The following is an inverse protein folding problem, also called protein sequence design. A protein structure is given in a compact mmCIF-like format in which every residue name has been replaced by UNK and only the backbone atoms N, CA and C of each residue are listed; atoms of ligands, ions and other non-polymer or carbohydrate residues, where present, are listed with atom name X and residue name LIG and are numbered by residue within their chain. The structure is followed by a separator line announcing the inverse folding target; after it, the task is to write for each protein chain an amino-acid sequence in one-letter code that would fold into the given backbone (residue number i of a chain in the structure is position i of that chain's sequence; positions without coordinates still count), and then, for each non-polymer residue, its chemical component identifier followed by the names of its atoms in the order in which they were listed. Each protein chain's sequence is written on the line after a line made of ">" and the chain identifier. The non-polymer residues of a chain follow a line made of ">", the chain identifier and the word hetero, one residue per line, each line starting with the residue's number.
data_IF_913915280028
#
_entry.id   IF_913915280028
#
_cell.length_a   1.000
_cell.length_b   1.000
_cell.length_c   1.000
_cell.angle_alpha   90.00
_cell.angle_beta   90.00
_cell.angle_gamma   90.00
#
_symmetry.space_group_name_H-M   'P 1'
#
loop_
_entity.id
_entity.type
_entity.pdbx_description
1 polymer ?
#
# COMPACT_ATOMS: atom_id res chain seq x y z
N UNK A 1 -32.92 -27.69 9.72
CA UNK A 1 -31.59 -28.26 9.24
C UNK A 1 -30.68 -27.86 9.86
N UNK A 2 -29.67 -28.65 10.86
CA UNK A 2 -29.03 -27.93 11.69
C UNK A 2 -27.33 -27.96 10.73
N UNK A 3 -26.93 -26.02 10.57
CA UNK A 3 -25.72 -26.83 10.15
C UNK A 3 -24.18 -27.24 10.40
N UNK A 4 -23.99 -27.99 9.94
CA UNK A 4 -22.57 -29.00 10.59
C UNK A 4 -21.53 -28.90 9.75
N UNK A 5 -20.32 -29.56 10.37
CA UNK A 5 -18.77 -29.60 9.76
C UNK A 5 -19.43 -29.59 7.78
N UNK A 6 -20.02 -30.80 7.75
CA UNK A 6 -20.68 -31.41 6.29
C UNK A 6 -20.97 -30.02 5.23
N UNK A 7 -21.76 -29.50 6.28
CA UNK A 7 -22.39 -28.39 5.67
C UNK A 7 -21.22 -26.97 4.54
N UNK A 8 -20.34 -26.89 5.70
CA UNK A 8 -19.62 -26.22 5.50
C UNK A 8 -18.74 -26.59 4.60
N UNK A 9 -18.22 -27.89 4.37
CA UNK A 9 -17.21 -28.75 3.48
C UNK A 9 -17.96 -28.47 1.99
N UNK A 10 -19.48 -28.68 2.50
CA UNK A 10 -20.23 -28.82 0.93
C UNK A 10 -20.16 -27.69 0.44
N UNK A 11 -20.13 -26.41 1.31
CA UNK A 11 -20.13 -24.45 0.59
C UNK A 11 -18.75 -24.50 0.14
N UNK A 12 -17.35 -24.70 0.85
CA UNK A 12 -16.47 -25.00 0.21
C UNK A 12 -16.20 -25.54 -0.93
N UNK A 13 -16.53 -26.77 -1.34
CA UNK A 13 -16.85 -27.41 -3.04
C UNK A 13 -17.68 -26.50 -3.62
N UNK A 14 -18.87 -25.94 -3.74
CA UNK A 14 -20.00 -25.21 -4.13
C UNK A 14 -19.03 -23.71 -4.61
N UNK A 15 -18.46 -23.19 -3.87
CA UNK A 15 -16.90 -22.01 -4.07
C UNK A 15 -16.70 -22.27 -5.15
N UNK A 16 -15.72 -23.61 -4.82
CA UNK A 16 -14.59 -24.51 -5.97
C UNK A 16 -15.23 -24.59 -7.06
N UNK A 17 -16.21 -25.23 -7.26
CA UNK A 17 -17.17 -25.29 -8.69
C UNK A 17 -17.81 -24.07 -9.22
N UNK A 18 -17.57 -23.30 -8.75
CA UNK A 18 -17.94 -21.39 -8.93
C UNK A 18 -16.81 -20.85 -9.28
N UNK A 19 -15.13 -21.96 -9.92
CA UNK A 19 -14.12 -21.56 -10.05
C UNK A 19 -13.42 -20.18 -8.97
N UNK A 20 -14.05 -19.60 -8.09
CA UNK A 20 -13.68 -18.74 -7.05
C UNK A 20 -11.87 -19.37 -7.00
N UNK A 21 -11.31 -18.19 -6.27
CA UNK A 21 -10.10 -18.47 -5.54
C UNK A 21 -9.86 -18.25 -4.19
N UNK A 22 -8.90 -19.30 -3.87
CA UNK A 22 -9.18 -19.87 -2.64
C UNK A 22 -8.65 -18.79 -1.65
N UNK A 23 -8.37 -17.47 -1.94
CA UNK A 23 -7.85 -16.35 -1.21
C UNK A 23 -9.27 -15.66 -0.98
N UNK A 24 -10.25 -15.78 -1.98
CA UNK A 24 -11.43 -15.18 -1.96
C UNK A 24 -12.45 -16.16 -1.35
N UNK A 25 -12.59 -17.85 -1.29
CA UNK A 25 -13.24 -18.58 -0.47
C UNK A 25 -13.01 -18.30 1.03
N UNK A 26 -11.29 -18.05 0.93
CA UNK A 26 -11.20 -17.87 2.75
C UNK A 26 -11.55 -16.56 2.88
N UNK A 27 -11.82 -15.62 2.42
CA UNK A 27 -12.45 -14.08 2.63
C UNK A 27 -14.06 -14.51 3.01
N UNK A 28 -15.11 -15.17 2.21
CA UNK A 28 -16.23 -15.70 2.65
C UNK A 28 -16.03 -16.81 3.64
N UNK A 29 -15.26 -17.49 3.91
CA UNK A 29 -15.00 -18.63 4.98
C UNK A 29 -14.82 -17.46 6.56
N UNK A 30 -14.05 -17.11 6.50
CA UNK A 30 -13.92 -16.28 7.47
C UNK A 30 -15.48 -15.09 7.93
N UNK A 31 -16.02 -14.87 7.35
CA UNK A 31 -17.42 -13.79 7.80
C UNK A 31 -18.12 -15.14 8.09
N UNK A 32 -18.39 -16.19 7.37
CA UNK A 32 -19.61 -17.40 7.22
C UNK A 32 -18.63 -17.91 9.33
N UNK A 33 -17.63 -18.47 9.42
CA UNK A 33 -16.97 -18.72 10.47
C UNK A 33 -17.05 -17.70 11.43
N UNK A 34 -17.26 -16.58 11.46
CA UNK A 34 -17.10 -15.48 12.90
C UNK A 34 -18.74 -15.64 12.91
N UNK A 35 -19.64 -15.58 11.79
CA UNK A 35 -21.35 -15.85 12.59
C UNK A 35 -21.34 -17.64 13.37
N UNK A 36 -21.08 -18.51 12.33
CA UNK A 36 -21.01 -19.89 13.18
C UNK A 36 -20.44 -19.71 14.55
N UNK A 37 -19.14 -19.62 14.97
CA UNK A 37 -18.35 -19.22 16.15
C UNK A 37 -19.34 -19.03 17.13
N UNK A 38 -19.60 -17.71 17.08
CA UNK A 38 -20.81 -17.13 17.99
C UNK A 38 -22.04 -17.78 17.95
N UNK A 39 -22.81 -18.63 16.80
CA UNK A 39 -23.74 -19.51 17.31
C UNK A 39 -23.34 -20.75 17.93
N UNK A 40 -22.44 -21.27 17.92
CA UNK A 40 -21.26 -22.13 19.07
C UNK A 40 -21.62 -21.52 20.27
N UNK A 41 -21.20 -20.53 20.33
CA UNK A 41 -20.83 -20.11 21.96
C UNK A 41 -21.96 -19.32 22.54
N UNK A 42 -23.20 -19.39 21.66
CA UNK A 42 -24.64 -19.58 22.62
C UNK A 42 -25.20 -20.87 22.25
N UNK A 43 -24.40 -21.91 22.24
CA UNK A 43 -25.10 -23.22 22.37
C UNK A 43 -26.52 -23.43 21.06
N UNK A 44 -26.34 -22.42 20.19
CA UNK A 44 -27.22 -22.91 18.91
C UNK A 44 -26.91 -24.21 18.02
N UNK A 45 -25.61 -24.24 17.74
CA UNK A 45 -24.86 -25.17 17.04
C UNK A 45 -23.99 -26.40 18.10
N UNK A 46 -23.83 -27.47 17.83
CA UNK A 46 -22.49 -28.25 18.47
C UNK A 46 -21.34 -27.65 17.77
N UNK A 47 -19.83 -27.66 18.65
CA UNK A 47 -18.77 -27.01 18.49
C UNK A 47 -17.92 -28.33 17.78
N UNK A 48 -17.33 -27.47 16.06
CA UNK A 48 -16.54 -27.91 15.07
C UNK A 48 -15.85 -27.48 14.86
N UNK A 49 -14.93 -27.05 14.32
CA UNK A 49 -13.52 -26.75 13.81
C UNK A 49 -13.77 -26.12 12.25
N UNK A 50 -13.89 -24.85 11.84
CA UNK A 50 -13.93 -24.52 10.66
C UNK A 50 -12.30 -23.65 10.34
N UNK A 51 -11.79 -24.67 9.35
CA UNK A 51 -10.18 -24.85 8.59
C UNK A 51 -10.81 -23.86 7.45
N UNK A 52 -9.65 -23.23 7.37
CA UNK A 52 -9.71 -22.28 6.45
C UNK A 52 -8.87 -23.09 5.11
N UNK A 53 -9.36 -22.51 3.56
CA UNK A 53 -8.41 -23.50 2.47
C UNK A 53 -7.02 -23.19 2.32
N UNK A 54 -6.29 -23.90 2.20
CA UNK A 54 -4.64 -23.35 2.17
C UNK A 54 -4.98 -22.80 0.62
N UNK A 55 -4.23 -21.24 1.16
CA UNK A 55 -4.15 -20.53 0.03
C UNK A 55 -2.94 -19.89 -0.60
N UNK A 56 -2.32 -20.19 -1.49
CA UNK A 56 -1.40 -19.77 -1.80
C UNK A 56 -1.40 -18.09 -1.78
N UNK A 57 -1.25 -17.29 -1.66
CA UNK A 57 -1.00 -15.78 -2.08
C UNK A 57 0.18 -15.24 -2.42
N UNK A 58 0.46 -15.28 -3.41
CA UNK A 58 1.87 -14.53 -3.90
C UNK A 58 2.18 -12.78 -3.92
N UNK A 59 2.83 -13.10 -3.77
CA UNK A 59 3.15 -11.20 -3.82
C UNK A 59 2.89 -11.51 -5.33
N UNK A 60 1.83 -9.87 -5.63
CA UNK A 60 1.85 -9.58 -7.27
C UNK A 60 3.20 -9.17 -7.36
N UNK A 61 3.42 -9.17 -8.19
CA UNK A 61 4.92 -8.26 -8.88
C UNK A 61 5.07 -7.06 -8.89
N UNK A 62 5.85 -6.74 -8.19
CA UNK A 62 5.64 -4.79 -8.25
C UNK A 62 6.00 -4.44 -9.85
N UNK A 63 5.90 -2.91 -9.59
CA UNK A 63 6.35 -2.32 -11.10
C UNK A 63 7.89 -2.75 -10.94
N UNK A 64 8.05 -2.65 -12.53
CA UNK A 64 9.75 -2.44 -12.90
C UNK A 64 10.46 -1.47 -13.25
N UNK A 65 11.95 -1.30 -13.50
CA UNK A 65 12.09 0.34 -13.59
C UNK A 65 11.91 0.73 -15.25
N UNK A 66 11.23 -0.40 -15.88
CA UNK A 66 10.95 0.30 -17.15
C UNK A 66 9.79 1.26 -17.37
N UNK A 67 8.50 0.59 -16.67
CA UNK A 67 7.31 0.96 -16.38
C UNK A 67 7.25 1.78 -15.05
N UNK A 68 8.30 1.78 -13.83
CA UNK A 68 8.78 3.12 -13.16
C UNK A 68 8.81 4.50 -14.39
N UNK A 69 9.77 4.01 -14.96
CA UNK A 69 10.56 5.39 -15.96
C UNK A 69 9.18 5.92 -16.51
N UNK A 70 8.11 5.14 -17.34
CA UNK A 70 6.96 5.89 -18.08
C UNK A 70 6.09 6.56 -16.98
N UNK A 71 5.82 6.09 -15.93
CA UNK A 71 4.95 7.09 -15.04
C UNK A 71 5.31 7.52 -14.23
N UNK A 72 7.03 7.96 -14.21
CA UNK A 72 7.38 8.98 -13.22
C UNK A 72 7.33 10.10 -14.22
N UNK A 73 7.43 9.50 -15.80
CA UNK A 73 7.86 11.27 -16.57
C UNK A 73 7.00 11.85 -16.31
N UNK A 74 7.55 13.30 -16.14
CA UNK A 74 6.84 14.59 -15.90
C UNK A 74 6.05 14.46 -17.32
N UNK A 75 4.51 15.17 -16.95
CA UNK A 75 3.62 15.32 -17.98
C UNK A 75 4.05 16.93 -18.56
N UNK A 76 3.76 17.64 -19.67
CA UNK A 76 4.17 18.72 -20.19
C UNK A 76 2.77 19.61 -19.65
N UNK A 77 3.37 20.66 -18.35
CA UNK A 77 2.64 21.81 -17.60
C UNK A 77 1.93 21.88 -19.03
N UNK A 78 2.97 22.58 -19.58
CA UNK A 78 1.77 23.20 -20.80
C UNK A 78 0.65 23.03 -21.67
N UNK A 79 0.51 21.62 -21.75
CA UNK A 79 -0.30 20.77 -22.90
C UNK A 79 -1.37 20.16 -21.65
N UNK A 80 -0.67 20.04 -20.76
CA UNK A 80 -1.52 18.80 -20.11
C UNK A 80 -2.86 19.23 -19.23
N UNK A 81 -3.43 18.32 -19.04
CA UNK A 81 -4.76 18.71 -18.06
C UNK A 81 -4.59 18.36 -16.58
N UNK A 82 -5.40 19.18 -16.07
CA UNK A 82 -5.34 19.24 -14.39
C UNK A 82 -5.16 17.73 -13.60
N UNK A 83 -6.30 17.15 -14.67
CA UNK A 83 -6.16 15.51 -14.04
C UNK A 83 -4.88 14.52 -14.89
N UNK A 84 -4.64 14.99 -15.38
CA UNK A 84 -3.14 14.07 -16.03
C UNK A 84 -2.33 14.62 -14.81
N UNK A 85 -1.81 16.16 -14.92
CA UNK A 85 -1.07 16.65 -13.56
C UNK A 85 -0.67 15.96 -12.64
N UNK A 86 -2.30 16.00 -12.06
CA UNK A 86 -2.65 15.58 -10.46
C UNK A 86 -2.44 13.84 -10.62
N UNK A 87 -2.34 12.91 -11.34
CA UNK A 87 -2.27 11.88 -11.50
C UNK A 87 -1.25 11.68 -11.41
N UNK A 88 -0.04 12.17 -12.43
CA UNK A 88 1.79 11.63 -11.86
C UNK A 88 1.77 12.44 -10.73
N UNK A 89 1.33 13.38 -9.82
CA UNK A 89 1.38 13.58 -8.37
C UNK A 89 1.26 12.51 -7.57
N UNK A 90 0.13 12.19 -7.78
CA UNK A 90 -0.35 10.96 -7.19
C UNK A 90 0.40 9.91 -7.18
N UNK A 91 1.26 9.15 -8.44
CA UNK A 91 2.07 8.37 -9.04
C UNK A 91 2.96 8.96 -7.95
N UNK A 92 3.58 9.46 -7.53
CA UNK A 92 4.85 10.32 -7.08
C UNK A 92 4.81 10.08 -5.55
N UNK A 93 3.80 10.41 -5.29
CA UNK A 93 3.25 10.26 -3.76
C UNK A 93 3.37 8.96 -3.51
N UNK A 94 2.18 8.00 -3.62
CA UNK A 94 2.24 6.74 -3.87
C UNK A 94 3.19 6.27 -3.65
N UNK A 95 4.54 6.37 -4.86
CA UNK A 95 5.67 5.46 -4.73
C UNK A 95 7.14 6.09 -3.40
N UNK A 96 6.54 7.37 -3.39
CA UNK A 96 7.37 7.78 -2.58
C UNK A 96 7.22 7.75 -1.08
N UNK A 97 5.62 7.69 -0.46
CA UNK A 97 5.27 7.06 0.70
C UNK A 97 5.13 6.04 0.91
N UNK A 98 4.63 5.24 0.41
CA UNK A 98 4.03 3.94 -0.10
C UNK A 98 2.50 4.01 1.12
N UNK A 99 2.32 4.80 0.86
CA UNK A 99 0.85 4.88 1.98
C UNK A 99 -0.67 3.88 1.17
N UNK A 100 -1.18 3.75 1.67
CA UNK A 100 -2.95 3.05 1.23
C UNK A 100 -3.62 4.18 0.57
N UNK A 101 -4.22 3.97 -0.67
CA UNK A 101 -5.21 4.61 -1.26
C UNK A 101 -6.23 5.27 -0.45
N UNK A 102 -6.41 4.62 1.21
CA UNK A 102 -7.82 5.42 1.42
C UNK A 102 -6.79 6.67 2.64
N UNK A 103 -5.39 6.28 2.91
CA UNK A 103 -4.60 7.07 3.62
C UNK A 103 -4.43 8.59 2.43
N UNK A 104 -3.90 8.33 1.14
CA UNK A 104 -3.77 9.67 0.44
C UNK A 104 -5.46 10.32 0.40
N UNK A 105 -6.25 9.48 0.13
CA UNK A 105 -7.47 9.93 -0.05
C UNK A 105 -8.19 10.90 0.99
N UNK A 106 -7.64 10.42 2.65
CA UNK A 106 -8.48 11.65 3.56
C UNK A 106 -6.85 12.81 3.93
N UNK A 107 -5.83 12.89 3.20
CA UNK A 107 -5.08 13.65 2.99
C UNK A 107 -5.62 15.03 2.97
N UNK A 108 -5.46 16.02 3.80
CA UNK A 108 -5.66 17.69 3.70
C UNK A 108 -4.31 18.22 3.20
N UNK A 109 -4.63 19.90 2.71
CA UNK A 109 -3.74 20.53 2.59
C UNK A 109 -2.72 20.43 3.64
N UNK A 110 -3.48 20.68 4.88
CA UNK A 110 -2.32 21.40 5.99
C UNK A 110 -1.70 19.95 6.67
N UNK A 111 -2.13 19.00 6.48
CA UNK A 111 -1.09 17.44 6.88
C UNK A 111 -0.10 17.86 6.03
N UNK A 112 0.57 18.21 5.63
CA UNK A 112 1.66 18.44 4.77
C UNK A 112 2.27 19.50 5.27
N UNK A 113 3.47 19.25 6.10
CA UNK A 113 4.54 20.19 6.17
C UNK A 113 5.84 19.97 5.70
N UNK A 114 5.85 20.91 4.32
CA UNK A 114 6.81 21.44 3.55
C UNK A 114 8.54 21.54 4.23
N UNK A 115 8.34 22.27 5.05
CA UNK A 115 9.48 22.65 5.17
C UNK A 115 9.84 22.01 6.23
N UNK A 116 9.20 21.23 6.99
CA UNK A 116 9.56 20.03 7.78
C UNK A 116 10.24 19.10 6.87
N UNK A 117 9.60 18.73 5.35
CA UNK A 117 9.40 17.93 4.47
C UNK A 117 9.26 16.55 4.99
N UNK A 118 7.87 16.36 5.73
CA UNK A 118 6.97 15.56 6.45
C UNK A 118 5.58 15.80 5.75
N UNK A 119 4.58 14.35 6.04
CA UNK A 119 3.42 14.49 6.00
C UNK A 119 2.40 13.80 7.17
N UNK A 120 1.51 14.18 7.51
CA UNK A 120 0.62 13.53 8.62
C UNK A 120 0.04 12.90 8.62
N UNK A 121 -0.19 11.40 8.48
CA UNK A 121 -1.05 10.27 8.39
C UNK A 121 -2.48 10.49 9.42
N UNK A 122 -3.24 11.15 10.02
CA UNK A 122 -4.22 11.11 10.41
C UNK A 122 -4.68 10.05 10.65
N UNK A 123 -5.26 9.20 9.79
CA UNK A 123 -6.37 7.61 9.29
C UNK A 123 -5.57 6.93 8.64
N UNK A 124 -4.98 5.82 9.61
CA UNK A 124 -4.49 4.93 9.11
C UNK A 124 -5.11 3.24 9.83
N UNK A 125 -5.27 2.17 8.90
CA UNK A 125 -5.84 1.28 9.83
C UNK A 125 -5.87 0.54 10.59
N UNK A 126 -4.43 1.15 11.34
CA UNK A 126 -4.25 0.28 12.49
C UNK A 126 -4.93 1.60 13.65
N UNK A 127 -5.47 2.68 13.34
CA UNK A 127 -6.20 3.71 13.98
C UNK A 127 -5.06 4.65 14.64
N UNK A 128 -3.39 4.24 14.37
CA UNK A 128 -2.45 5.04 14.65
C UNK A 128 -2.00 5.93 13.49
N UNK A 129 -2.25 7.24 14.50
CA UNK A 129 -1.45 8.69 13.38
C UNK A 129 -0.13 8.54 13.65
N UNK A 130 0.67 8.88 12.10
CA UNK A 130 2.12 8.80 11.76
C UNK A 130 2.02 10.32 10.85
N UNK A 131 3.58 10.82 11.15
CA UNK A 131 4.64 11.29 10.81
C UNK A 131 5.33 10.38 9.66
N UNK A 132 5.37 10.92 8.56
CA UNK A 132 6.38 10.58 7.65
C UNK A 132 7.31 11.29 6.21
N UNK A 133 8.39 10.78 6.42
CA UNK A 133 9.10 11.69 5.44
C UNK A 133 8.89 11.74 4.10
N UNK A 134 9.18 13.09 3.78
CA UNK A 134 8.65 13.31 2.30
C UNK A 134 10.01 13.25 1.65
N UNK A 135 10.63 12.63 0.63
CA UNK A 135 12.08 13.13 0.01
C UNK A 135 12.03 14.61 -0.22
N UNK A 136 13.16 14.82 -0.79
CA UNK A 136 13.23 16.34 -0.97
C UNK A 136 12.63 16.44 -2.59
N UNK A 137 12.67 15.44 -3.40
CA UNK A 137 11.97 15.59 -5.10
C UNK A 137 10.80 15.63 -5.18
N UNK A 138 10.22 14.55 -3.92
CA UNK A 138 8.46 14.80 -3.44
C UNK A 138 8.08 16.09 -2.77
N UNK A 139 9.04 16.46 -2.13
CA UNK A 139 8.45 18.02 -1.30
C UNK A 139 8.54 18.68 -2.51
N UNK A 140 9.37 19.07 -3.67
CA UNK A 140 9.13 20.09 -4.89
C UNK A 140 8.19 19.96 -5.84
N UNK A 141 7.84 18.42 -6.22
CA UNK A 141 6.52 18.30 -6.75
C UNK A 141 5.50 18.71 -5.58
N UNK A 142 5.76 18.58 -4.78
CA UNK A 142 4.46 18.89 -3.68
C UNK A 142 3.90 20.30 -3.26
N UNK A 143 5.03 21.16 -3.66
CA UNK A 143 5.28 22.80 -3.09
C UNK A 143 4.91 23.04 -4.99
N UNK A 144 5.19 22.42 -5.67
CA UNK A 144 4.82 22.68 -7.30
C UNK A 144 2.83 22.48 -7.62
N UNK A 145 2.41 20.94 -6.87
CA UNK A 145 1.03 21.01 -6.89
C UNK A 145 0.34 21.95 -6.34
N UNK A 146 0.97 22.49 -5.05
CA UNK A 146 0.30 23.26 -4.56
C UNK A 146 0.03 24.71 -4.70
N UNK A 147 1.01 25.24 -5.82
CA UNK A 147 0.72 26.77 -6.52
C UNK A 147 -0.95 26.48 -6.92
N UNK A 148 -1.41 25.06 -7.81
CA UNK A 148 -2.55 24.89 -8.47
C UNK A 148 -4.06 24.27 -7.72
N UNK A 149 -3.45 24.64 -6.37
CA UNK A 149 -4.45 23.95 -5.16
C UNK A 149 -4.98 25.65 -4.34
N UNK A 150 -6.30 25.19 -3.72
CA UNK A 150 -6.47 26.36 -2.53
C UNK A 150 -5.84 26.39 -1.67
N UNK A 151 -5.60 27.68 -0.83
CA UNK A 151 -4.58 27.82 0.66
C UNK A 151 -5.66 27.28 1.61
N UNK A 152 -6.68 27.26 1.44
CA UNK A 152 -7.36 25.95 2.74
C UNK A 152 -6.82 25.16 3.34
N UNK A 153 -6.48 25.15 4.27
CA UNK A 153 -5.59 23.52 5.04
C UNK A 153 -6.74 22.39 4.87
N UNK A 154 -7.73 22.68 5.47
CA UNK A 154 -8.78 21.67 5.69
C UNK A 154 -9.22 21.33 4.12
N UNK A 155 -9.20 21.89 3.13
CA UNK A 155 -9.26 21.24 2.17
C UNK A 155 -9.14 19.96 1.46
N UNK A 156 -9.04 18.97 0.68
CA UNK A 156 -8.66 17.58 0.24
C UNK A 156 -7.38 17.76 -0.56
N UNK A 157 -6.39 16.95 -0.17
CA UNK A 157 -5.45 16.93 -0.67
C UNK A 157 -5.26 17.03 -2.41
N UNK A 158 -6.01 16.14 -2.64
CA UNK A 158 -5.99 15.11 -4.01
C UNK A 158 -7.67 16.03 -4.17
N UNK A 159 -8.23 16.11 -5.60
CA UNK A 159 -9.75 16.62 -6.06
C UNK A 159 -9.62 15.97 -7.23
N UNK A 160 -10.81 16.09 -7.84
CA UNK A 160 -11.38 15.48 -9.26
C UNK A 160 -11.18 16.85 -9.82
N UNK A 161 -11.28 17.40 -11.16
CA UNK A 161 -11.08 18.23 -11.81
C UNK A 161 -12.11 18.99 -11.60
N UNK A 162 -13.54 18.95 -11.20
CA UNK A 162 -14.13 19.55 -10.65
C UNK A 162 -13.93 20.04 -9.14
N UNK A 163 -13.21 19.74 -8.67
CA UNK A 163 -12.71 20.34 -7.12
C UNK A 163 -13.51 19.26 -6.12
N UNK A 164 -13.81 18.46 -6.21
CA UNK A 164 -14.26 17.62 -5.14
C UNK A 164 -13.69 16.40 -4.92
N UNK A 165 -13.97 16.32 -3.56
CA UNK A 165 -12.70 15.42 -2.70
C UNK A 165 -12.84 13.60 -4.16
N UNK A 166 -11.76 13.09 -4.38
CA UNK A 166 -11.85 11.88 -5.05
C UNK A 166 -12.46 10.54 -4.09
N UNK A 167 -12.88 9.66 -4.50
CA UNK A 167 -13.14 8.20 -4.01
C UNK A 167 -12.39 7.23 -4.08
N UNK A 168 -12.63 6.39 -3.73
CA UNK A 168 -11.83 5.10 -3.93
C UNK A 168 -11.76 4.34 -5.38
N UNK A 169 -13.23 4.51 -5.73
CA UNK A 169 -13.42 4.32 -7.36
C UNK A 169 -12.67 5.14 -8.56
N UNK A 170 -13.07 6.28 -7.94
CA UNK A 170 -12.32 7.80 -8.97
C UNK A 170 -11.27 7.64 -9.11
N UNK A 171 -10.04 7.33 -8.19
CA UNK A 171 -9.05 7.30 -7.96
C UNK A 171 -8.80 6.24 -8.59
N UNK A 172 -9.65 4.78 -8.33
CA UNK A 172 -8.72 4.05 -9.09
C UNK A 172 -8.59 4.04 -10.73
N UNK A 173 -10.06 4.48 -11.05
CA UNK A 173 -10.25 4.60 -12.63
C UNK A 173 -8.95 5.64 -13.14
N UNK A 174 -8.72 6.80 -12.38
CA UNK A 174 -7.72 7.93 -12.76
C UNK A 174 -6.37 7.18 -12.55
N UNK A 175 -6.18 6.10 -11.91
CA UNK A 175 -4.80 5.61 -11.90
C UNK A 175 -4.76 4.58 -13.26
N UNK A 176 -6.14 3.91 -13.53
CA UNK A 176 -5.90 2.73 -14.41
C UNK A 176 -5.93 3.72 -15.77
N UNK A 177 -6.60 4.35 -16.21
CA UNK A 177 -6.39 5.42 -17.11
C UNK A 177 -4.89 6.34 -17.31
N UNK A 178 -4.39 6.79 -16.07
CA UNK A 178 -2.95 7.22 -16.49
C UNK A 178 -1.80 6.20 -16.68
N UNK A 179 -2.19 5.01 -16.14
CA UNK A 179 -1.72 3.77 -16.56
C UNK A 179 -0.83 3.62 -17.84
N UNK A 180 -2.30 2.76 -18.18
CA UNK A 180 -2.90 2.67 -19.35
C UNK A 180 -2.67 3.53 -20.81
N UNK A 181 -2.74 5.08 -20.37
CA UNK A 181 -2.23 5.70 -21.10
C UNK A 181 -0.46 6.23 -21.68
N UNK A 182 0.55 5.60 -20.28
CA UNK A 182 1.62 5.42 -20.20
C UNK A 182 1.98 4.15 -20.90
N UNK A 183 1.58 2.92 -21.19
CA UNK A 183 1.80 2.06 -22.11
C UNK A 183 1.91 1.34 -20.67
N UNK A 184 1.61 0.75 -19.53
CA UNK A 184 1.47 0.19 -18.62
C UNK A 184 0.64 -0.20 -17.97
N UNK A 185 0.44 -1.60 -18.54
CA UNK A 185 -0.79 -2.84 -17.67
C UNK A 185 -1.09 -2.83 -16.50
N UNK A 186 -0.28 -3.04 -15.11
CA UNK A 186 -0.39 -2.48 -14.38
C UNK A 186 -0.92 -1.53 -13.60
N UNK A 187 -2.27 -1.64 -12.93
CA UNK A 187 -3.17 -0.50 -12.55
C UNK A 187 -3.23 -0.49 -10.65
N UNK A 188 -2.89 -1.23 -10.38
CA UNK A 188 -3.10 -1.33 -9.12
C UNK A 188 -2.66 -0.74 -7.62
N UNK A 189 -3.12 0.17 -7.09
CA UNK A 189 -2.52 0.86 -6.13
C UNK A 189 -1.91 0.36 -4.90
N UNK A 190 -2.08 -0.80 -4.78
CA UNK A 190 -1.12 -1.74 -3.68
C UNK A 190 0.10 -1.90 -4.41
N UNK A 191 0.25 -2.07 -5.94
CA UNK A 191 1.72 -2.09 -6.01
C UNK A 191 2.95 -0.99 -6.27
N UNK A 192 2.52 0.32 -6.04
CA UNK A 192 3.29 1.38 -5.71
C UNK A 192 3.54 1.11 -3.87
N UNK A 193 2.89 0.60 -3.58
CA UNK A 193 3.06 0.30 -2.29
C UNK A 193 4.11 -1.10 -1.91
N UNK A 194 4.15 -2.02 -2.81
CA UNK A 194 4.96 -3.21 -3.08
C UNK A 194 6.03 -3.02 -3.77
N UNK A 195 6.15 -1.77 -4.40
CA UNK A 195 7.07 -1.36 -5.14
C UNK A 195 8.23 -0.51 -4.62
N UNK A 196 7.24 -0.09 -3.24
CA UNK A 196 8.21 1.21 -2.63
C UNK A 196 8.56 0.25 -1.38
N UNK A 197 8.24 -1.25 -1.13
CA UNK A 197 8.83 -1.81 0.10
C UNK A 197 9.73 -2.41 -0.36
N UNK A 198 9.55 -2.98 -1.99
CA UNK A 198 10.99 -3.84 -2.22
C UNK A 198 11.78 -2.62 -2.58
N UNK A 199 12.35 -1.58 -2.98
CA UNK A 199 13.04 -0.88 -3.69
C UNK A 199 13.68 -0.35 -2.09
N UNK A 200 12.93 0.07 -1.22
CA UNK A 200 13.53 -0.07 -0.15
C UNK A 200 14.10 -0.48 0.71
N UNK A 201 13.96 -2.06 0.40
CA UNK A 201 14.95 -3.36 0.85
C UNK A 201 16.13 -3.47 0.62
N UNK A 202 16.08 -2.91 -1.34
CA UNK A 202 17.01 -3.64 -1.90
C UNK A 202 18.12 -2.53 -1.87
N UNK A 203 17.39 -1.12 -1.12
CA UNK A 203 18.14 -0.07 -0.81
C UNK A 203 19.03 -0.18 0.23
N UNK A 204 18.87 -1.43 1.27
CA UNK A 204 19.29 -1.53 2.53
C UNK A 204 18.34 -0.61 3.66
N UNK A 205 17.63 -0.60 3.26
CA UNK A 205 16.99 -0.05 4.42
C UNK A 205 16.10 -0.75 5.24
N UNK A 206 16.14 -0.40 6.86
CA UNK A 206 15.91 -1.41 7.94
C UNK A 206 14.43 -1.71 7.74
N UNK A 207 14.09 -2.98 8.21
CA UNK A 207 13.08 -3.70 7.85
C UNK A 207 11.64 -3.12 8.93
N UNK A 208 11.96 -3.09 10.59
CA UNK A 208 11.60 -2.25 11.67
C UNK A 208 11.29 -0.55 10.59
N UNK A 209 11.97 -0.17 10.32
CA UNK A 209 11.68 1.52 10.04
C UNK A 209 10.74 1.33 8.64
N UNK A 210 10.48 0.37 7.84
CA UNK A 210 9.75 0.16 6.78
C UNK A 210 8.51 -0.02 6.90
N UNK A 211 8.47 -1.00 8.47
CA UNK A 211 7.09 -1.54 9.02
C UNK A 211 6.55 -0.27 9.60
N UNK A 212 7.18 0.75 10.27
CA UNK A 212 7.12 1.88 10.57
C UNK A 212 6.24 3.15 9.79
N UNK A 213 7.30 3.26 8.56
CA UNK A 213 6.59 3.72 7.32
C UNK A 213 5.53 3.49 6.47
N UNK A 214 5.56 2.11 6.35
CA UNK A 214 4.23 1.44 5.87
C UNK A 214 3.29 1.58 7.27
N UNK A 215 2.94 1.30 8.42
CA UNK A 215 2.02 1.42 9.57
C UNK A 215 1.66 0.27 9.17
N UNK A 216 2.22 -0.93 9.00
CA UNK A 216 2.07 -2.48 9.24
C UNK A 216 2.05 -2.48 10.82
N UNK A 217 0.60 -3.33 11.01
CA UNK A 217 0.92 -3.63 12.51
C UNK A 217 1.38 -5.11 13.29
N UNK A 218 2.00 -5.64 12.12
CA UNK A 218 2.80 -6.89 12.71
C UNK A 218 3.83 -6.85 11.50
N UNK A 219 5.15 -7.51 11.63
CA UNK A 219 5.97 -8.00 10.82
C UNK A 219 5.63 -8.51 9.74
N UNK A 220 4.46 -9.45 9.69
CA UNK A 220 4.23 -10.68 8.73
C UNK A 220 4.76 -10.04 7.58
N UNK A 221 3.95 -9.16 7.11
CA UNK A 221 4.05 -8.55 5.77
C UNK A 221 5.73 -7.64 5.39
N UNK A 222 5.78 -7.53 6.49
CA UNK A 222 7.16 -7.01 5.95
C UNK A 222 8.68 -7.83 6.11
N UNK A 223 8.60 -8.74 6.72
CA UNK A 223 9.17 -10.39 6.50
C UNK A 223 9.05 -10.96 5.32
N UNK A 224 7.75 -10.71 4.54
CA UNK A 224 7.87 -11.29 3.41
C UNK A 224 8.73 -10.62 2.30
N UNK A 225 8.83 -9.19 2.15
CA UNK A 225 9.35 -8.34 1.76
C UNK A 225 11.04 -8.26 1.67
N UNK A 226 11.34 -8.83 3.10
CA UNK A 226 12.63 -9.20 3.68
C UNK A 226 12.92 -10.44 2.99
N UNK A 227 12.39 -11.30 3.01
CA UNK A 227 12.80 -13.17 2.73
C UNK A 227 12.89 -12.92 1.11
N UNK A 228 11.96 -12.15 0.12
CA UNK A 228 12.36 -11.82 -1.54
C UNK A 228 13.38 -11.41 -2.04
N UNK A 229 13.52 -10.31 -1.01
CA UNK A 229 14.51 -8.99 -1.76
C UNK A 229 15.76 -9.01 -0.89
N UNK A 230 16.03 -9.40 0.19
CA UNK A 230 17.32 -9.21 1.29
C UNK A 230 18.07 -10.40 0.23
N UNK A 231 18.67 -10.19 -0.44
CA UNK A 231 19.04 -11.47 -1.11
C UNK A 231 20.79 -10.95 -0.74
N UNK A 232 21.58 -10.11 -0.35
CA UNK A 232 22.19 -10.14 -0.51
C UNK A 232 23.15 -9.60 0.86
N UNK A 233 23.17 -10.55 1.71
CA UNK A 233 23.68 -10.56 2.79
C UNK A 233 25.17 -9.87 3.21
N UNK A 234 25.98 -9.52 1.74
CA UNK A 234 27.17 -8.88 1.72
C UNK A 234 26.66 -7.29 1.71
N UNK A 235 25.58 -6.72 1.22
CA UNK A 235 25.38 -5.33 1.11
C UNK A 235 25.30 -4.74 2.42
N UNK A 236 25.93 -3.73 2.27
CA UNK A 236 26.53 -2.83 3.45
C UNK A 236 27.37 -3.87 4.61
N UNK A 237 28.07 -5.05 4.79
CA UNK A 237 28.20 -5.46 5.32
C UNK A 237 29.53 -4.49 6.06
N UNK A 238 30.63 -4.63 5.93
CA UNK A 238 31.07 -3.54 6.55
C UNK A 238 31.06 -2.33 6.85
N UNK A 239 29.98 -1.38 6.52
CA UNK A 239 29.45 -0.19 7.18
C UNK A 239 28.97 -0.56 8.30
N UNK A 240 28.00 -1.93 8.63
CA UNK A 240 27.12 -2.21 9.92
C UNK A 240 28.16 -3.30 11.27
N UNK A 241 29.70 -3.32 9.95
CA UNK A 241 30.41 -4.46 11.16
C UNK A 241 31.04 -3.87 12.24
N UNK A 242 30.80 -4.37 13.75
CA UNK A 242 31.29 -3.67 14.75
C UNK A 242 32.86 -3.37 14.48
N UNK A 243 33.55 -4.42 14.00
CA UNK A 243 35.06 -4.25 13.76
C UNK A 243 35.18 -3.47 12.94
N UNK A 244 34.86 -2.96 11.48
CA UNK A 244 34.95 -1.93 10.64
C UNK A 244 34.45 -0.73 11.02
N UNK A 245 33.43 -0.99 12.25
CA UNK A 245 33.01 1.08 12.70
C UNK A 245 34.32 1.08 14.04
N UNK A 246 34.93 0.46 15.01
CA UNK A 246 35.67 0.54 16.02
C UNK A 246 36.92 0.78 15.11
N UNK A 247 37.59 -0.03 13.98
CA UNK A 247 38.73 0.51 13.53
C UNK A 247 38.72 1.18 12.70
N UNK A 248 38.24 1.99 12.60
CA UNK A 248 37.54 3.93 11.69
C UNK A 248 38.09 4.42 12.62
N UNK A 249 37.73 4.62 14.04
CA UNK A 249 37.56 5.55 15.08
C UNK A 249 39.10 5.85 15.73
N UNK A 250 39.92 4.40 15.34
CA UNK A 250 41.10 5.13 15.51
C UNK A 250 42.23 5.10 14.82
N UNK A 251 42.09 5.98 13.40
CA UNK A 251 42.75 6.31 12.31
C UNK A 251 42.26 8.08 12.39
#
# INVERSE_FOLDING_TARGET
>A
HTITEETVEDYIFYMKDQQLHDTTINTNLRMVRAFLYWCMEKSYLEKYPIRLVRADDPIKEPYTTDELQKLLKEPNCKTCSFAEYRNWVIVNFLLGTGCRASTLLNLQIGDLDLSAGTVFFRHMKARNQQIVPLSKALVKIMEEYLEHRTSDPAAPLFVSEYGNQMTLNSLGNAIWNYNHSRGVEKTSMHLFRHTYAKLYIQAGGDPFRLQKLLGHADLTMTRRYVALYADDLRANYDALNPLEQLTRQNR
#
